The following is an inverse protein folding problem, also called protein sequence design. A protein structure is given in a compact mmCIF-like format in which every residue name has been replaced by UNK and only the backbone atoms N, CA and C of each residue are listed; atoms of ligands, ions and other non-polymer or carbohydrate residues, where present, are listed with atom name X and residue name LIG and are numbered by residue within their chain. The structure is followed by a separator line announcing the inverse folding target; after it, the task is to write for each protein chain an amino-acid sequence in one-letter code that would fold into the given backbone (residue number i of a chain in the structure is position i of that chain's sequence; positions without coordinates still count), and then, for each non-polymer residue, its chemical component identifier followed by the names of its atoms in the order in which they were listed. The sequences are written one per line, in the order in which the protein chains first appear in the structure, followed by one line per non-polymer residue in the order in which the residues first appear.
data_IF_260662106190
#
_entry.id   IF_260662106190
#
_cell.length_a   1.000
_cell.length_b   1.000
_cell.length_c   1.000
_cell.angle_alpha   90.00
_cell.angle_beta   90.00
_cell.angle_gamma   90.00
#
_symmetry.space_group_name_H-M   'P 1'
#
loop_
_entity.id
_entity.type
_entity.pdbx_description
1 polymer ?
#
# COMPACT_ATOMS: atom_id res chain seq x y z
N UNK A 1 20.26 -0.04 -70.53
CA UNK A 1 21.34 0.94 -70.35
C UNK A 1 22.20 0.10 -69.09
N UNK A 2 23.23 -0.37 -70.15
CA UNK A 2 24.27 -1.32 -69.07
C UNK A 2 24.96 -0.77 -68.47
N UNK A 3 25.20 -0.80 -66.78
CA UNK A 3 26.40 -0.27 -66.18
C UNK A 3 27.52 -1.54 -65.59
N UNK A 4 28.60 -1.81 -66.17
CA UNK A 4 29.07 -2.83 -66.29
C UNK A 4 30.06 -2.13 -65.11
N UNK A 5 30.33 -2.86 -63.65
CA UNK A 5 31.60 -2.40 -62.62
C UNK A 5 32.59 -3.42 -62.44
N UNK A 6 33.99 -2.79 -62.45
CA UNK A 6 34.86 -3.95 -62.92
C UNK A 6 35.40 -4.57 -62.12
N UNK A 7 35.80 -5.67 -62.04
CA UNK A 7 36.70 -6.32 -60.27
C UNK A 7 38.09 -5.98 -61.07
N UNK A 8 38.22 -5.61 -59.40
CA UNK A 8 39.93 -4.98 -59.24
C UNK A 8 40.50 -6.92 -58.86
N UNK A 9 41.22 -6.85 -59.54
CA UNK A 9 42.25 -7.96 -59.34
C UNK A 9 42.98 -7.65 -58.32
N UNK A 10 43.57 -7.85 -57.29
CA UNK A 10 44.69 -7.57 -56.29
C UNK A 10 45.59 -8.54 -56.19
N UNK A 11 46.99 -8.37 -56.89
CA UNK A 11 48.42 -8.67 -57.23
C UNK A 11 48.30 -9.03 -55.98
N UNK A 12 49.00 -10.77 -55.38
CA UNK A 12 49.64 -11.49 -54.90
C UNK A 12 50.97 -10.14 -54.66
N UNK A 13 51.27 -10.29 -53.36
CA UNK A 13 52.35 -9.98 -52.60
C UNK A 13 53.41 -11.30 -52.21
N UNK A 14 54.27 -11.20 -52.30
CA UNK A 14 55.24 -12.26 -51.81
C UNK A 14 55.46 -12.53 -50.50
N UNK A 15 55.48 -14.01 -50.28
CA UNK A 15 55.47 -14.72 -48.68
C UNK A 15 57.15 -14.29 -48.32
N UNK A 16 57.19 -13.28 -47.26
CA UNK A 16 58.48 -12.94 -46.65
C UNK A 16 58.56 -13.98 -45.26
N UNK A 17 59.61 -14.84 -45.28
CA UNK A 17 60.19 -15.34 -44.53
C UNK A 17 60.37 -14.76 -43.39
N UNK A 18 59.73 -15.63 -42.43
CA UNK A 18 59.43 -14.65 -40.72
C UNK A 18 60.57 -15.41 -40.12
N UNK A 19 61.51 -14.85 -40.23
CA UNK A 19 63.24 -14.89 -39.05
C UNK A 19 62.33 -15.68 -37.64
N UNK A 20 62.75 -16.65 -37.44
CA UNK A 20 62.59 -17.20 -36.07
C UNK A 20 63.10 -16.12 -35.20
N UNK A 21 62.64 -15.44 -34.78
CA UNK A 21 63.14 -15.10 -33.08
C UNK A 21 62.98 -15.43 -31.87
N UNK A 22 64.16 -15.89 -31.14
CA UNK A 22 64.10 -17.05 -30.13
C UNK A 22 63.50 -15.77 -28.96
N UNK A 23 62.03 -16.12 -28.44
CA UNK A 23 61.32 -15.49 -27.94
C UNK A 23 61.69 -16.19 -26.07
N UNK A 24 62.17 -15.47 -25.65
CA UNK A 24 63.08 -15.42 -24.22
C UNK A 24 61.88 -15.51 -23.03
N UNK A 25 61.39 -16.35 -22.71
CA UNK A 25 60.25 -16.29 -22.45
C UNK A 25 60.26 -15.51 -20.61
N UNK A 26 61.75 -15.51 -20.15
CA UNK A 26 61.14 -14.43 -19.36
C UNK A 26 61.28 -12.99 -19.80
N UNK A 27 61.96 -12.41 -20.54
CA UNK A 27 61.93 -11.16 -21.34
C UNK A 27 60.47 -10.72 -21.82
N UNK A 28 59.39 -11.42 -21.73
CA UNK A 28 57.89 -11.43 -22.22
C UNK A 28 57.04 -11.31 -20.68
N UNK A 29 57.69 -12.05 -19.67
CA UNK A 29 57.20 -11.99 -18.25
C UNK A 29 57.73 -10.20 -17.76
N UNK A 30 59.12 -10.47 -17.76
CA UNK A 30 59.37 -8.89 -17.49
C UNK A 30 58.45 -8.18 -18.10
N UNK A 31 58.50 -7.51 -19.46
CA UNK A 31 57.87 -6.73 -20.62
C UNK A 31 56.12 -6.72 -19.66
N UNK A 32 55.51 -7.93 -19.36
CA UNK A 32 53.95 -8.04 -18.77
C UNK A 32 54.80 -7.56 -17.52
N UNK A 33 55.28 -7.48 -16.50
CA UNK A 33 55.63 -7.13 -15.07
C UNK A 33 55.38 -5.33 -15.28
N UNK A 34 56.34 -4.65 -16.14
CA UNK A 34 56.80 -3.30 -16.35
C UNK A 34 55.26 -3.10 -16.79
N UNK A 35 54.28 -3.25 -17.44
CA UNK A 35 52.93 -2.83 -18.24
C UNK A 35 52.52 -2.93 -16.88
N UNK A 36 51.72 -4.00 -16.20
CA UNK A 36 51.05 -4.01 -15.21
C UNK A 36 51.72 -3.21 -14.10
N UNK A 37 53.24 -2.49 -13.53
CA UNK A 37 53.51 -1.74 -12.87
C UNK A 37 53.33 -0.49 -13.36
N UNK A 38 53.17 -0.08 -14.88
CA UNK A 38 52.98 1.39 -15.47
C UNK A 38 51.33 1.53 -15.37
N UNK A 39 50.56 0.69 -15.64
CA UNK A 39 49.32 0.80 -15.92
C UNK A 39 48.80 0.92 -14.02
N UNK A 40 49.09 0.51 -12.98
CA UNK A 40 49.03 0.31 -11.68
C UNK A 40 49.50 1.62 -10.96
N UNK A 41 50.84 2.40 -11.63
CA UNK A 41 50.87 3.53 -11.25
C UNK A 41 50.13 4.59 -12.28
N UNK A 42 49.12 4.20 -13.16
CA UNK A 42 48.90 5.62 -13.96
C UNK A 42 46.93 5.10 -13.03
N UNK A 43 46.66 4.19 -12.50
CA UNK A 43 45.43 4.06 -11.69
C UNK A 43 45.55 4.99 -10.42
N UNK A 44 46.69 4.37 -9.59
CA UNK A 44 47.02 5.45 -8.56
C UNK A 44 47.26 6.95 -8.59
N UNK A 45 47.69 7.41 -9.54
CA UNK A 45 47.26 8.61 -10.14
C UNK A 45 45.59 9.66 -10.39
N UNK A 46 45.31 8.60 -11.12
CA UNK A 46 44.07 9.24 -11.45
C UNK A 46 43.30 8.72 -10.11
N UNK A 47 43.80 7.95 -9.19
CA UNK A 47 42.50 8.09 -8.12
C UNK A 47 42.92 9.42 -7.31
N UNK A 48 44.40 9.54 -7.14
CA UNK A 48 44.64 10.78 -6.29
C UNK A 48 44.02 11.99 -6.93
N UNK A 49 44.17 12.19 -8.01
CA UNK A 49 43.59 13.38 -9.12
C UNK A 49 41.83 13.23 -8.37
N UNK A 50 40.75 12.14 -8.86
CA UNK A 50 39.63 12.52 -8.54
C UNK A 50 39.57 12.60 -6.90
N UNK A 51 40.52 11.73 -5.83
CA UNK A 51 40.20 12.22 -4.38
C UNK A 51 40.52 14.08 -4.14
N UNK A 52 41.71 14.55 -5.01
CA UNK A 52 41.95 15.69 -4.91
C UNK A 52 40.93 16.71 -5.35
N UNK A 53 39.97 15.89 -6.42
CA UNK A 53 39.04 17.03 -6.68
C UNK A 53 37.56 17.05 -6.56
N UNK A 54 37.90 15.77 -5.57
CA UNK A 54 36.01 15.38 -4.49
C UNK A 54 36.52 15.92 -3.31
N UNK A 55 37.61 16.35 -3.06
CA UNK A 55 38.33 16.61 -1.70
C UNK A 55 38.11 18.58 -1.64
N UNK A 56 38.59 18.65 -2.76
CA UNK A 56 38.34 20.72 -3.08
C UNK A 56 36.50 20.60 -3.54
N UNK A 57 35.98 19.85 -3.89
CA UNK A 57 34.23 20.05 -4.12
C UNK A 57 33.46 20.55 -2.72
N UNK A 58 34.13 19.14 -2.22
CA UNK A 58 33.48 18.98 -0.56
C UNK A 58 34.14 20.21 0.32
N UNK A 59 35.48 20.54 0.16
CA UNK A 59 35.53 22.48 0.75
C UNK A 59 35.13 23.33 0.22
N UNK A 60 34.92 23.54 -1.30
CA UNK A 60 33.83 24.98 -1.90
C UNK A 60 32.67 24.85 -1.34
N UNK A 61 31.78 23.15 -1.17
CA UNK A 61 30.22 23.32 -0.52
C UNK A 61 30.52 23.85 1.09
N UNK A 62 31.55 23.14 2.16
CA UNK A 62 31.42 23.56 3.34
C UNK A 62 31.91 24.99 3.56
N UNK A 63 32.37 25.80 2.69
CA UNK A 63 32.80 27.33 2.57
C UNK A 63 32.05 27.89 1.72
N UNK A 64 30.84 27.24 1.22
CA UNK A 64 29.46 27.89 0.82
C UNK A 64 28.72 27.58 1.88
N UNK A 65 28.47 26.76 2.35
CA UNK A 65 27.08 26.98 3.77
C UNK A 65 27.84 27.42 4.34
N UNK A 66 29.26 27.73 5.21
CA UNK A 66 29.66 28.75 6.21
C UNK A 66 29.47 29.91 5.72
N UNK A 67 29.30 30.63 4.42
CA UNK A 67 29.24 31.87 3.93
C UNK A 67 27.97 32.08 4.39
N UNK A 68 26.47 31.00 3.71
CA UNK A 68 25.53 31.13 4.25
C UNK A 68 24.96 31.25 5.74
N UNK A 69 25.73 30.79 6.87
CA UNK A 69 25.39 30.45 8.15
C UNK A 69 25.41 31.66 8.52
N UNK A 70 26.61 32.21 7.86
CA UNK A 70 27.32 33.42 8.55
C UNK A 70 27.09 34.54 8.03
N UNK A 71 25.99 34.69 7.32
CA UNK A 71 24.73 35.89 6.41
C UNK A 71 24.31 36.62 7.64
N UNK A 72 24.38 37.76 8.33
CA UNK A 72 23.62 38.64 9.00
C UNK A 72 22.22 38.74 8.08
N UNK A 73 21.14 38.26 8.11
CA UNK A 73 19.86 38.95 8.10
C UNK A 73 19.56 39.38 6.54
N UNK A 74 19.12 38.79 5.74
CA UNK A 74 18.47 38.84 4.59
C UNK A 74 17.40 38.06 4.47
N UNK A 75 16.27 37.99 5.41
CA UNK A 75 14.98 36.86 5.04
C UNK A 75 14.49 36.74 3.66
N UNK A 76 14.85 35.68 2.61
CA UNK A 76 14.36 35.40 2.00
C UNK A 76 15.16 33.88 1.49
N UNK A 77 14.98 32.80 1.97
CA UNK A 77 15.34 31.65 1.11
C UNK A 77 14.95 30.43 2.58
N UNK A 78 13.90 30.96 3.39
CA UNK A 78 13.11 29.57 4.32
C UNK A 78 12.04 29.11 3.84
N UNK A 79 11.61 29.41 2.68
CA UNK A 79 10.13 29.25 1.78
C UNK A 79 9.93 27.84 1.45
N UNK A 80 10.98 26.92 1.51
CA UNK A 80 10.72 25.55 1.04
C UNK A 80 10.75 24.58 1.84
N UNK A 81 11.12 24.71 3.32
CA UNK A 81 10.97 23.42 4.25
C UNK A 81 9.90 23.58 4.78
N UNK A 82 9.40 25.00 4.89
CA UNK A 82 8.41 25.49 5.71
C UNK A 82 6.77 25.11 5.32
N UNK A 83 6.51 24.58 4.25
CA UNK A 83 5.48 24.65 3.44
C UNK A 83 4.06 23.75 4.16
N UNK A 84 4.84 22.58 4.40
CA UNK A 84 3.79 21.82 5.34
C UNK A 84 3.20 22.02 6.70
N UNK A 85 4.81 22.86 7.19
CA UNK A 85 4.34 23.67 8.65
C UNK A 85 3.15 24.49 8.72
N UNK A 86 3.38 25.83 7.67
CA UNK A 86 2.54 26.77 6.91
C UNK A 86 0.73 25.97 7.02
N UNK A 87 1.07 25.06 5.97
CA UNK A 87 -0.48 24.58 5.61
C UNK A 87 -1.21 23.91 6.70
N UNK A 88 -0.13 23.30 7.70
CA UNK A 88 -0.46 22.92 9.10
C UNK A 88 -1.14 23.79 10.07
N UNK A 89 -0.26 25.10 9.91
CA UNK A 89 -1.11 26.03 10.87
C UNK A 89 -2.31 26.93 10.29
N UNK A 90 -2.29 26.87 8.89
CA UNK A 90 -3.66 27.32 8.48
C UNK A 90 -4.42 26.85 8.35
N UNK A 91 -4.43 25.51 8.42
CA UNK A 91 -5.82 24.31 8.81
C UNK A 91 -6.05 25.16 10.58
N UNK A 92 -4.99 24.51 11.19
CA UNK A 92 -5.60 25.15 12.14
C UNK A 92 -6.36 26.26 12.97
N UNK A 93 -5.66 27.65 12.34
CA UNK A 93 -6.39 28.74 12.11
C UNK A 93 -7.42 28.95 11.64
N UNK A 94 -7.83 27.51 10.30
CA UNK A 94 -9.21 27.61 9.90
C UNK A 94 -10.50 26.91 10.56
N UNK A 95 -9.62 26.23 11.38
CA UNK A 95 -10.41 25.13 12.55
C UNK A 95 -11.29 25.71 13.77
N UNK A 96 -9.95 26.46 14.10
CA UNK A 96 -10.70 27.65 15.31
C UNK A 96 -11.17 28.65 14.48
N UNK A 97 -10.99 29.89 13.89
CA UNK A 97 -11.46 30.87 13.57
C UNK A 97 -11.72 31.09 12.35
N UNK A 98 -12.44 29.95 11.55
CA UNK A 98 -12.72 29.90 10.17
C UNK A 98 -12.03 31.13 9.21
N UNK A 99 -12.50 31.05 7.80
CA UNK A 99 -11.51 31.81 6.66
C UNK A 99 -12.05 33.36 7.12
N UNK A 100 -13.31 33.44 7.28
CA UNK A 100 -12.83 35.35 7.79
C UNK A 100 -12.62 36.06 9.21
N UNK A 101 -11.91 34.78 9.35
CA UNK A 101 -10.50 35.80 11.00
C UNK A 101 -8.99 35.25 10.34
N UNK A 102 -8.75 34.40 9.72
CA UNK A 102 -7.79 33.91 8.43
C UNK A 102 -6.84 35.12 8.18
N UNK A 103 -5.46 35.00 8.05
CA UNK A 103 -5.00 36.16 7.11
C UNK A 103 -4.61 35.87 5.78
N UNK A 104 -4.45 36.64 5.01
CA UNK A 104 -4.46 36.51 3.83
C UNK A 104 -3.51 35.58 2.59
N UNK A 105 -2.21 35.24 3.88
CA UNK A 105 -1.11 34.71 3.10
C UNK A 105 -1.79 33.05 3.49
N UNK A 106 -2.73 33.35 4.75
CA UNK A 106 -2.96 31.32 5.63
C UNK A 106 -4.15 30.97 4.59
N UNK A 107 -5.24 32.08 4.10
CA UNK A 107 -6.21 31.94 3.30
C UNK A 107 -5.62 31.22 1.86
N UNK A 108 -4.29 32.25 1.61
CA UNK A 108 -3.44 31.41 -0.08
C UNK A 108 -3.21 30.25 0.41
N UNK A 109 -2.34 29.45 1.26
CA UNK A 109 -2.26 28.35 1.90
C UNK A 109 -3.37 27.10 1.46
N UNK A 110 -4.05 27.49 2.10
CA UNK A 110 -5.61 26.75 2.22
C UNK A 110 -6.19 26.38 0.64
N UNK A 111 -5.75 28.10 -0.21
CA UNK A 111 -6.83 27.47 -1.66
C UNK A 111 -5.76 26.97 -2.28
N UNK A 112 -4.53 26.18 -1.99
CA UNK A 112 -3.88 25.83 -2.97
C UNK A 112 -4.62 23.71 -2.53
N UNK A 113 -5.63 23.72 -1.87
CA UNK A 113 -6.02 22.47 -1.73
C UNK A 113 -7.84 22.58 -1.60
N UNK A 114 -7.99 23.30 -2.35
CA UNK A 114 -9.43 23.60 -2.21
C UNK A 114 -10.04 22.61 -3.07
N UNK A 115 -11.34 21.94 -2.94
CA UNK A 115 -12.05 20.94 -3.41
C UNK A 115 -13.17 21.37 -4.07
N UNK A 116 -13.80 21.25 -5.45
CA UNK A 116 -14.64 21.79 -6.21
C UNK A 116 -15.84 21.85 -5.50
N UNK A 117 -16.00 21.35 -4.06
CA UNK A 117 -16.92 21.05 -2.97
C UNK A 117 -17.67 22.42 -2.11
N UNK A 118 -16.32 22.96 -2.19
CA UNK A 118 -16.39 24.39 -0.95
C UNK A 118 -15.73 23.64 0.45
N UNK A 119 -15.08 22.45 0.14
CA UNK A 119 -14.37 22.29 1.53
C UNK A 119 -13.19 22.55 1.49
N UNK A 120 -12.06 22.85 2.26
CA UNK A 120 -10.94 22.42 2.29
C UNK A 120 -10.22 21.29 2.37
N UNK A 121 -9.16 20.83 1.32
CA UNK A 121 -8.29 19.86 1.79
C UNK A 121 -7.96 19.55 3.15
N UNK A 122 -8.09 18.75 3.80
CA UNK A 122 -6.87 18.78 4.82
C UNK A 122 -5.22 18.22 4.57
N UNK A 123 -4.42 18.76 5.48
CA UNK A 123 -2.73 18.93 5.26
C UNK A 123 -2.49 17.18 5.36
N UNK A 124 -1.50 17.08 4.47
CA UNK A 124 -1.19 15.80 4.32
C UNK A 124 -0.63 15.04 5.60
N UNK A 125 -0.26 16.04 6.56
CA UNK A 125 0.18 15.29 7.96
C UNK A 125 -1.14 14.52 9.04
N UNK A 126 -2.31 15.96 9.04
CA UNK A 126 -3.63 15.31 9.03
C UNK A 126 -4.12 14.31 8.33
N UNK A 127 -4.47 14.25 6.87
CA UNK A 127 -4.50 13.07 6.53
C UNK A 127 -3.73 11.68 7.15
N UNK A 128 -2.48 11.77 7.16
CA UNK A 128 -1.83 10.58 7.53
C UNK A 128 -1.81 10.59 8.83
N UNK A 129 -2.14 10.58 9.99
CA UNK A 129 -2.82 10.52 11.05
C UNK A 129 -4.08 10.31 11.29
N UNK A 130 -5.02 10.62 10.41
CA UNK A 130 -6.11 9.75 10.05
C UNK A 130 -5.76 8.43 9.54
N UNK A 131 -5.45 8.39 8.59
CA UNK A 131 -4.82 7.11 7.79
C UNK A 131 -4.51 6.08 8.74
N UNK A 132 -3.38 6.35 9.78
CA UNK A 132 -2.70 5.69 10.96
C UNK A 132 -3.61 4.92 12.07
N UNK A 133 -4.58 6.06 12.72
CA UNK A 133 -6.03 5.76 13.11
C UNK A 133 -6.64 5.30 12.74
N UNK A 134 -7.06 5.18 11.41
CA UNK A 134 -7.80 4.46 10.76
C UNK A 134 -7.77 3.05 10.86
N UNK A 135 -6.83 2.49 10.57
CA UNK A 135 -5.83 1.27 10.51
C UNK A 135 -6.57 -0.08 11.78
N UNK A 136 -6.40 0.96 13.03
CA UNK A 136 -6.64 0.73 14.51
C UNK A 136 -8.23 0.20 14.09
N UNK A 137 -9.21 0.65 13.53
CA UNK A 137 -10.65 0.57 13.76
C UNK A 137 -11.06 -0.24 12.05
N UNK A 138 -10.57 -0.55 11.39
CA UNK A 138 -10.77 -0.87 10.45
C UNK A 138 -9.47 -1.76 10.02
N UNK A 139 -9.06 -3.21 10.67
CA UNK A 139 -8.24 -3.73 10.86
C UNK A 139 -8.03 -4.62 9.12
N UNK A 140 -9.04 -4.71 8.29
CA UNK A 140 -9.46 -5.37 7.14
C UNK A 140 -8.23 -4.36 5.97
N UNK A 141 -8.06 -3.18 6.39
CA UNK A 141 -6.45 -1.99 5.80
C UNK A 141 -5.58 -2.59 5.90
N UNK A 142 -4.95 -3.45 7.07
CA UNK A 142 -3.47 -3.90 7.36
C UNK A 142 -3.58 -4.99 6.61
N UNK A 143 -4.27 -5.80 6.14
CA UNK A 143 -4.47 -7.07 5.70
C UNK A 143 -4.37 -7.46 4.00
N UNK A 144 -5.31 -5.99 3.54
CA UNK A 144 -5.79 -5.98 2.12
C UNK A 144 -4.83 -5.25 1.35
N UNK A 145 -4.77 -4.89 0.02
CA UNK A 145 -4.26 -3.69 -0.98
C UNK A 145 -4.43 -2.32 -1.06
N UNK A 146 -4.53 -1.75 -0.28
CA UNK A 146 -4.88 -0.22 -0.78
C UNK A 146 -4.29 0.50 -1.97
N UNK A 147 -5.12 0.95 -2.75
CA UNK A 147 -4.26 1.71 -3.90
C UNK A 147 -5.17 3.04 -4.28
N UNK A 148 -4.16 4.33 -4.72
CA UNK A 148 -5.30 5.40 -4.84
C UNK A 148 -6.02 4.86 -5.90
N UNK A 149 -6.69 5.50 -6.45
CA UNK A 149 -8.16 6.26 -7.72
C UNK A 149 -8.57 7.15 -7.87
N UNK A 150 -8.15 7.29 -9.12
CA UNK A 150 -8.11 8.59 -9.88
C UNK A 150 -9.71 8.50 -10.63
N UNK A 151 -10.85 8.08 -10.54
CA UNK A 151 -12.17 7.87 -11.09
C UNK A 151 -13.06 7.13 -10.08
N UNK A 152 -14.37 7.52 -10.45
CA UNK A 152 -15.34 7.02 -9.47
C UNK A 152 -16.24 5.70 -9.78
N UNK A 153 -14.88 5.01 -10.88
CA UNK A 153 -15.34 3.39 -11.51
C UNK A 153 -14.41 2.93 -11.76
N UNK A 154 -13.67 1.82 -10.95
CA UNK A 154 -12.80 1.32 -11.57
C UNK A 154 -12.75 0.13 -12.28
N UNK A 155 -12.18 -0.40 -13.47
CA UNK A 155 -12.38 -1.26 -13.89
C UNK A 155 -11.34 -2.35 -14.15
N UNK A 156 -11.20 -3.56 -13.31
CA UNK A 156 -9.85 -4.65 -13.43
C UNK A 156 -10.66 -5.59 -14.44
N UNK A 157 -9.40 -5.55 -15.49
CA UNK A 157 -9.64 -6.76 -16.20
C UNK A 157 -9.61 -8.07 -15.33
N UNK A 158 -10.20 -9.11 -16.02
CA UNK A 158 -10.18 -10.15 -14.56
C UNK A 158 -10.13 -11.49 -16.16
N UNK A 159 -9.20 -12.12 -15.76
CA UNK A 159 -9.51 -13.52 -16.82
C UNK A 159 -10.08 -14.60 -16.39
N UNK A 160 -10.70 -14.81 -17.29
CA UNK A 160 -12.13 -15.75 -16.99
C UNK A 160 -12.29 -17.17 -17.34
N UNK A 161 -11.30 -17.77 -18.27
CA UNK A 161 -10.72 -18.93 -19.30
C UNK A 161 -9.36 -18.54 -19.35
N UNK A 162 -8.80 -19.82 -18.95
CA UNK A 162 -7.09 -20.13 -19.00
C UNK A 162 -7.29 -21.14 -20.39
N UNK A 163 -5.74 -20.63 -21.07
CA UNK A 163 -5.11 -21.59 -22.14
C UNK A 163 -5.40 -23.25 -21.44
N UNK A 164 -5.78 -24.01 -22.31
CA UNK A 164 -4.90 -25.84 -22.05
C UNK A 164 -3.53 -26.00 -22.80
N UNK A 165 -3.11 -26.32 -22.50
CA UNK A 165 -1.83 -27.32 -23.12
C UNK A 165 -2.26 -28.59 -23.38
N UNK A 166 -2.20 -28.84 -24.57
CA UNK A 166 -2.21 -30.24 -24.70
C UNK A 166 -0.85 -31.23 -24.99
N UNK A 167 -0.61 -32.91 -24.53
CA UNK A 167 0.54 -33.48 -24.93
C UNK A 167 0.22 -33.60 -25.96
N UNK A 168 1.24 -33.40 -27.36
CA UNK A 168 1.38 -34.37 -28.30
C UNK A 168 2.25 -34.74 -29.13
N UNK A 169 2.12 -36.16 -29.88
CA UNK A 169 3.36 -36.33 -30.93
C UNK A 169 3.32 -35.41 -31.58
N UNK A 170 4.43 -35.65 -32.34
CA UNK A 170 5.69 -34.93 -33.94
C UNK A 170 3.96 -34.46 -34.87
N UNK A 171 3.35 -34.83 -35.46
CA UNK A 171 2.15 -35.31 -36.46
C UNK A 171 0.40 -34.91 -35.51
N UNK A 172 0.66 -34.94 -34.28
CA UNK A 172 -0.42 -34.42 -33.23
C UNK A 172 -1.08 -32.78 -33.60
N UNK A 173 -1.82 -32.38 -33.98
CA UNK A 173 -1.90 -30.76 -34.28
C UNK A 173 -2.60 -30.56 -32.78
N UNK A 174 -1.97 -29.53 -32.37
CA UNK A 174 -2.30 -28.30 -31.49
C UNK A 174 -3.47 -28.06 -31.12
N UNK A 175 -4.39 -28.20 -30.09
CA UNK A 175 -5.85 -27.65 -29.96
C UNK A 175 -5.54 -26.17 -29.34
N UNK A 176 -5.56 -25.09 -30.48
CA UNK A 176 -5.65 -23.73 -29.69
C UNK A 176 -6.61 -23.38 -29.07
N UNK A 177 -6.67 -22.86 -27.79
CA UNK A 177 -7.24 -22.39 -26.85
C UNK A 177 -6.49 -21.25 -26.30
N UNK A 178 -7.80 -20.07 -26.62
CA UNK A 178 -7.74 -18.99 -26.17
C UNK A 178 -7.76 -18.17 -24.88
N UNK A 179 -6.86 -17.90 -24.16
CA UNK A 179 -7.69 -16.85 -23.16
C UNK A 179 -8.84 -15.84 -22.79
N UNK A 180 -9.54 -16.07 -22.28
CA UNK A 180 -11.07 -14.88 -22.18
C UNK A 180 -11.27 -14.13 -20.99
N UNK A 181 -11.25 -13.35 -21.32
CA UNK A 181 -11.15 -11.77 -20.58
C UNK A 181 -12.40 -11.11 -20.38
N UNK A 182 -12.82 -11.42 -18.65
CA UNK A 182 -14.17 -10.51 -18.56
C UNK A 182 -13.69 -9.38 -18.11
N UNK A 183 -14.49 -8.28 -17.82
CA UNK A 183 -14.13 -6.91 -16.52
C UNK A 183 -15.18 -7.00 -15.12
N UNK A 184 -14.44 -6.55 -14.03
CA UNK A 184 -14.68 -6.80 -12.58
C UNK A 184 -14.98 -5.07 -12.23
N UNK A 185 -16.14 -4.71 -12.28
CA UNK A 185 -16.18 -3.09 -12.22
C UNK A 185 -16.26 -2.60 -9.98
N UNK A 186 -15.56 -2.00 -9.94
CA UNK A 186 -15.70 -1.58 -8.39
C UNK A 186 -15.64 -0.42 -7.99
N UNK A 187 -17.03 -0.05 -7.73
CA UNK A 187 -17.62 1.46 -7.84
C UNK A 187 -16.93 2.01 -6.30
N UNK A 188 -16.04 3.38 -6.24
CA UNK A 188 -16.19 4.25 -5.25
C UNK A 188 -16.92 5.24 -4.57
N UNK A 189 -17.47 4.91 -3.82
CA UNK A 189 -18.98 5.53 -2.61
C UNK A 189 -18.29 6.38 -1.62
N UNK A 190 -18.76 7.95 -1.23
CA UNK A 190 -18.47 8.73 -0.70
C UNK A 190 -19.46 8.55 0.94
N UNK A 191 -18.60 8.36 1.64
CA UNK A 191 -18.49 8.38 3.19
C UNK A 191 -18.51 9.69 3.85
N UNK A 192 -19.57 10.15 4.43
CA UNK A 192 -19.41 11.30 5.12
C UNK A 192 -20.04 11.20 6.97
N UNK A 193 -19.48 12.03 7.55
CA UNK A 193 -19.47 12.28 8.91
C UNK A 193 -19.31 13.62 9.12
N UNK A 194 -19.87 13.89 10.47
CA UNK A 194 -19.58 15.56 11.03
C UNK A 194 -19.60 15.28 12.60
N UNK A 195 -19.11 16.39 13.30
CA UNK A 195 -18.68 16.14 14.43
C UNK A 195 -19.38 17.90 14.70
N UNK A 196 -20.38 17.72 16.16
CA UNK A 196 -20.47 19.33 16.35
C UNK A 196 -19.59 19.64 17.43
N UNK A 197 -18.84 20.90 17.75
CA UNK A 197 -17.67 21.28 18.54
C UNK A 197 -18.22 22.36 18.98
N UNK A 198 -18.29 23.07 20.41
CA UNK A 198 -18.47 23.97 21.02
C UNK A 198 -17.83 25.18 21.29
N UNK A 199 -18.79 26.66 20.55
CA UNK A 199 -17.47 27.84 20.64
C UNK A 199 -16.74 27.77 21.87
N UNK A 200 -17.09 27.71 23.16
CA UNK A 200 -16.48 27.58 24.05
C UNK A 200 -15.05 27.12 24.12
N UNK A 201 -15.76 25.74 23.46
CA UNK A 201 -14.13 24.66 23.53
C UNK A 201 -13.03 25.12 22.50
N UNK A 202 -13.66 25.92 21.07
CA UNK A 202 -12.73 26.24 20.39
C UNK A 202 -12.05 27.45 20.77
N UNK A 203 -12.85 28.21 21.23
CA UNK A 203 -12.06 29.49 22.13
C UNK A 203 -11.17 29.03 23.40
N UNK A 204 -11.52 28.12 24.05
CA UNK A 204 -10.57 28.27 25.34
C UNK A 204 -9.47 26.83 25.31
N UNK A 205 -9.66 26.25 24.20
CA UNK A 205 -8.77 25.05 24.20
C UNK A 205 -7.22 25.37 24.25
N UNK A 206 -6.67 24.89 25.17
CA UNK A 206 -5.21 24.46 25.16
C UNK A 206 -4.93 22.79 24.82
N UNK A 207 -6.27 22.47 24.04
CA UNK A 207 -5.98 20.94 23.62
C UNK A 207 -5.85 21.49 22.11
N UNK A 208 -4.74 20.02 21.26
CA UNK A 208 -4.70 19.82 20.34
C UNK A 208 -6.04 19.23 19.07
N UNK A 209 -7.26 20.58 19.52
CA UNK A 209 -8.11 20.10 18.48
C UNK A 209 -8.31 19.39 17.29
N UNK A 210 -7.02 19.45 16.44
CA UNK A 210 -7.05 18.96 15.04
C UNK A 210 -6.74 17.43 15.30
N UNK A 211 -5.97 17.20 16.48
CA UNK A 211 -6.11 15.66 16.61
C UNK A 211 -6.79 14.88 17.10
N UNK A 212 -7.59 15.60 17.93
CA UNK A 212 -8.79 15.15 18.46
C UNK A 212 -9.90 15.07 17.27
N UNK A 213 -9.87 15.51 16.18
CA UNK A 213 -11.01 15.77 15.05
C UNK A 213 -10.55 14.73 14.33
N UNK A 214 -9.11 14.24 14.05
CA UNK A 214 -8.72 13.44 13.10
C UNK A 214 -8.92 12.58 14.05
N UNK A 215 -8.86 12.07 15.30
CA UNK A 215 -8.76 10.51 16.11
C UNK A 215 -10.46 9.97 15.69
N UNK A 216 -11.27 11.30 16.22
CA UNK A 216 -13.08 11.11 15.81
C UNK A 216 -13.28 10.61 14.25
N UNK A 217 -12.59 11.31 13.61
CA UNK A 217 -12.77 11.25 12.12
C UNK A 217 -12.23 9.72 11.55
N UNK A 218 -11.45 9.05 12.24
CA UNK A 218 -10.38 7.78 12.08
C UNK A 218 -11.40 6.86 12.88
N UNK A 219 -12.08 7.08 13.55
CA UNK A 219 -12.85 5.74 14.41
C UNK A 219 -14.36 6.08 13.45
N UNK A 220 -14.96 6.78 12.99
CA UNK A 220 -16.61 6.74 12.36
C UNK A 220 -16.04 6.15 11.32
N UNK A 221 -15.18 6.80 10.26
CA UNK A 221 -14.77 6.14 8.73
C UNK A 221 -14.43 4.41 9.57
N UNK A 222 -13.61 4.13 10.43
CA UNK A 222 -13.43 2.71 10.13
C UNK A 222 -14.09 1.58 10.48
N UNK A 223 -15.23 2.18 11.36
CA UNK A 223 -15.98 1.57 12.02
C UNK A 223 -17.00 1.62 10.58
N UNK A 224 -17.23 2.49 9.81
CA UNK A 224 -18.30 2.48 8.57
C UNK A 224 -17.84 1.85 7.52
N UNK A 225 -16.37 1.65 7.42
CA UNK A 225 -15.20 0.79 6.29
C UNK A 225 -15.03 -0.30 6.81
N UNK A 226 -15.01 -0.61 7.97
CA UNK A 226 -14.80 -1.66 8.35
C UNK A 226 -16.13 -2.82 7.94
N UNK A 227 -17.31 -2.45 8.31
CA UNK A 227 -18.59 -3.11 8.40
C UNK A 227 -18.99 -3.06 7.06
N UNK A 228 -18.79 -2.14 5.77
CA UNK A 228 -19.24 -1.92 4.80
C UNK A 228 -18.08 -2.91 4.16
N UNK A 229 -16.46 -3.38 3.94
CA UNK A 229 -15.87 -4.52 3.42
C UNK A 229 -16.13 -5.87 4.38
N UNK A 230 -16.48 -5.88 5.03
CA UNK A 230 -16.81 -7.34 5.74
C UNK A 230 -18.33 -7.55 4.57
N UNK A 231 -19.67 -6.70 5.06
CA UNK A 231 -20.96 -7.30 5.11
C UNK A 231 -21.74 -5.89 4.02
N UNK A 232 -20.97 -5.72 3.33
CA UNK A 232 -21.91 -4.48 2.32
C UNK A 232 -22.01 -5.37 1.23
N UNK A 233 -23.05 -4.52 1.29
CA UNK A 233 -24.24 -5.26 -0.08
C UNK A 233 -24.33 -4.21 -1.44
N UNK A 234 -22.95 -3.58 -1.47
CA UNK A 234 -22.47 -3.03 -2.85
C UNK A 234 -23.86 -1.42 -3.63
N UNK A 235 -24.75 -1.71 -2.69
CA UNK A 235 -25.82 -0.23 -2.86
C UNK A 235 -25.04 0.78 -1.97
N UNK A 236 -24.74 1.87 -2.09
CA UNK A 236 -24.44 2.98 -1.70
C UNK A 236 -23.10 2.61 -1.07
N UNK A 237 -22.49 1.47 -0.76
CA UNK A 237 -21.22 1.32 -0.33
C UNK A 237 -20.54 0.12 -0.94
N UNK A 238 -19.75 0.03 -0.46
CA UNK A 238 -18.55 -1.16 -1.49
C UNK A 238 -19.50 -2.67 -1.08
N UNK A 239 -18.89 -3.63 -1.86
CA UNK A 239 -19.32 -4.71 -2.11
C UNK A 239 -18.44 -5.71 -0.88
N UNK A 240 -18.86 -6.22 0.44
CA UNK A 240 -17.93 -7.15 1.31
C UNK A 240 -17.77 -8.26 0.99
N UNK A 241 -16.88 -8.97 1.90
CA UNK A 241 -16.18 -9.72 1.65
C UNK A 241 -17.29 -10.98 1.33
N UNK A 242 -18.18 -11.19 2.74
CA UNK A 242 -19.27 -11.93 2.64
C UNK A 242 -20.08 -11.77 1.58
N UNK A 243 -20.80 -11.26 1.11
CA UNK A 243 -21.65 -10.96 -0.04
C UNK A 243 -21.08 -10.89 -1.36
N UNK A 244 -20.18 -11.59 -1.87
CA UNK A 244 -19.13 -11.46 -3.20
C UNK A 244 -19.62 -12.88 -3.48
N UNK A 245 -20.54 -12.64 -4.56
CA UNK A 245 -20.45 -13.71 -5.57
C UNK A 245 -19.27 -14.93 -5.82
N UNK A 246 -19.09 -16.18 -5.96
CA UNK A 246 -18.40 -17.39 -6.33
C UNK A 246 -17.68 -17.33 -5.26
N UNK A 247 -17.68 -16.92 -3.74
CA UNK A 247 -16.89 -17.33 -2.44
C UNK A 247 -17.23 -18.73 -2.27
N UNK A 248 -15.93 -19.80 -2.21
CA UNK A 248 -16.67 -20.93 -2.14
C UNK A 248 -15.74 -21.19 -0.64
N UNK A 249 -17.07 -21.97 0.71
CA UNK A 249 -16.83 -22.15 1.39
C UNK A 249 -16.68 -23.76 1.92
N UNK A 250 -17.13 -23.88 3.26
CA UNK A 250 -17.25 -25.54 3.92
C UNK A 250 -18.11 -24.89 4.72
N UNK A 251 -19.40 -25.73 4.94
CA UNK A 251 -20.74 -25.83 5.99
C UNK A 251 -19.84 -26.42 7.22
N UNK A 252 -19.94 -25.94 8.42
CA UNK A 252 -19.74 -26.40 9.97
C UNK A 252 -20.94 -27.63 9.66
N UNK A 253 -20.15 -28.89 10.35
CA UNK A 253 -20.98 -30.14 10.16
C UNK A 253 -22.17 -29.70 11.96
N UNK A 254 -21.67 -29.13 13.06
CA UNK A 254 -22.82 -28.77 13.94
C UNK A 254 -22.81 -27.37 14.34
N UNK A 255 -23.58 -26.62 15.34
CA UNK A 255 -23.59 -24.97 15.68
C UNK A 255 -22.28 -25.15 16.54
N UNK A 256 -21.10 -25.65 16.57
CA UNK A 256 -19.83 -25.13 17.06
C UNK A 256 -19.25 -26.38 16.12
N UNK A 257 -18.51 -25.15 15.17
CA UNK A 257 -16.96 -25.78 14.57
C UNK A 257 -16.08 -26.51 15.11
N UNK A 258 -15.23 -27.52 14.53
CA UNK A 258 -14.40 -28.46 15.19
C UNK A 258 -13.28 -27.93 14.56
N UNK A 259 -11.73 -28.44 14.84
CA UNK A 259 -10.38 -28.19 14.61
C UNK A 259 -10.03 -29.01 13.39
N UNK A 260 -10.74 -30.16 13.00
CA UNK A 260 -10.78 -30.77 11.81
C UNK A 260 -11.66 -29.82 10.63
N UNK A 261 -12.36 -28.86 10.91
CA UNK A 261 -13.08 -27.84 9.78
C UNK A 261 -12.02 -27.06 9.60
N UNK A 262 -11.33 -26.55 10.61
CA UNK A 262 -10.14 -25.76 10.41
C UNK A 262 -8.86 -25.94 9.94
N UNK A 263 -8.96 -27.49 10.02
CA UNK A 263 -7.82 -27.72 8.96
C UNK A 263 -8.34 -28.28 7.51
N UNK A 264 -9.63 -28.51 7.15
CA UNK A 264 -10.23 -28.89 5.76
C UNK A 264 -9.83 -27.23 5.20
N UNK A 265 -10.73 -26.03 5.65
CA UNK A 265 -10.82 -25.21 5.39
C UNK A 265 -8.87 -24.59 4.71
N UNK A 266 -8.54 -25.48 5.42
CA UNK A 266 -6.97 -24.79 5.49
C UNK A 266 -6.57 -25.35 4.08
N UNK A 267 -6.60 -26.45 4.14
CA UNK A 267 -6.19 -27.35 2.49
C UNK A 267 -7.33 -27.23 1.64
N UNK A 268 -8.48 -26.41 1.45
CA UNK A 268 -9.78 -26.54 0.63
C UNK A 268 -8.90 -25.00 -0.24
N UNK A 269 -7.80 -24.38 0.37
CA UNK A 269 -7.35 -23.30 -0.16
C UNK A 269 -6.20 -22.97 -1.18
N UNK A 270 -6.50 -22.88 -2.72
CA UNK A 270 -5.45 -23.38 -3.60
C UNK A 270 -3.81 -22.97 -2.74
N UNK A 271 -2.79 -23.86 -3.65
CA UNK A 271 -1.46 -23.32 -3.02
C UNK A 271 -0.75 -22.60 -3.21
N UNK A 272 -1.33 -21.68 -4.44
CA UNK A 272 -0.63 -20.24 -4.59
C UNK A 272 -1.09 -19.41 -3.59
N UNK A 273 -2.02 -19.34 -2.72
CA UNK A 273 -2.38 -18.26 -2.03
C UNK A 273 -1.82 -18.81 -0.51
N UNK A 274 -2.15 -19.90 -0.07
CA UNK A 274 -1.84 -19.94 1.26
C UNK A 274 -0.69 -19.68 2.31
N UNK A 275 0.42 -19.27 1.13
CA UNK A 275 1.64 -18.42 1.39
C UNK A 275 1.59 -17.50 2.25
N UNK A 276 0.49 -16.12 1.92
CA UNK A 276 0.54 -15.16 2.54
C UNK A 276 -1.19 -15.22 3.40
N UNK A 277 -1.84 -16.20 3.59
CA UNK A 277 -2.87 -16.69 3.73
C UNK A 277 -3.56 -16.15 5.19
N UNK A 278 -3.96 -15.62 5.60
CA UNK A 278 -4.58 -15.07 6.95
C UNK A 278 -5.87 -15.38 7.57
N UNK A 279 -6.09 -15.65 8.47
CA UNK A 279 -6.91 -16.11 9.24
C UNK A 279 -8.19 -14.75 9.87
N UNK A 280 -9.59 -14.52 8.98
CA UNK A 280 -10.16 -13.38 9.25
C UNK A 280 -11.52 -13.77 10.74
N UNK A 281 -11.54 -13.37 11.61
CA UNK A 281 -12.71 -13.77 12.73
C UNK A 281 -12.79 -12.64 13.54
N UNK A 282 -13.97 -12.39 14.15
CA UNK A 282 -14.02 -12.33 15.30
C UNK A 282 -13.43 -12.24 16.82
N UNK A 283 -13.38 -11.52 17.58
CA UNK A 283 -12.79 -12.13 18.81
C UNK A 283 -13.97 -13.08 19.40
N UNK A 284 -15.11 -12.97 19.44
CA UNK A 284 -15.71 -14.18 20.30
C UNK A 284 -15.28 -15.31 19.49
N UNK A 285 -15.43 -15.31 18.38
CA UNK A 285 -14.43 -16.43 17.13
C UNK A 285 -13.18 -17.36 17.65
N UNK A 286 -12.49 -16.41 17.68
CA UNK A 286 -11.52 -16.32 18.75
C UNK A 286 -11.23 -17.07 19.83
N UNK A 287 -11.86 -16.68 20.75
CA UNK A 287 -12.33 -17.63 21.91
C UNK A 287 -13.17 -18.54 22.09
N UNK A 288 -13.40 -18.95 21.05
CA UNK A 288 -14.31 -20.60 20.43
C UNK A 288 -13.05 -21.29 20.23
N UNK A 289 -12.20 -21.16 19.24
CA UNK A 289 -11.11 -21.50 18.70
C UNK A 289 -10.10 -22.08 20.12
N UNK A 290 -9.49 -20.49 20.45
CA UNK A 290 -8.45 -21.52 21.66
C UNK A 290 -9.28 -22.20 22.80
N UNK A 291 -10.28 -22.27 23.13
CA UNK A 291 -10.75 -23.57 23.69
C UNK A 291 -11.10 -24.73 23.31
N UNK A 292 -10.76 -24.79 22.13
CA UNK A 292 -10.98 -26.00 21.43
C UNK A 292 -10.16 -26.96 22.50
N UNK A 293 -10.36 -28.42 22.68
CA UNK A 293 -9.51 -29.38 23.54
C UNK A 293 -9.49 -30.49 22.75
N UNK A 294 -8.22 -31.69 22.95
CA UNK A 294 -8.12 -32.89 22.65
C UNK A 294 -9.10 -33.76 23.06
N UNK A 295 -8.83 -34.73 22.68
CA UNK A 295 -9.47 -36.19 23.63
C UNK A 295 -9.14 -36.11 25.07
N UNK A 296 -7.79 -36.14 25.35
CA UNK A 296 -6.97 -35.67 26.87
C UNK A 296 -7.59 -34.49 27.67
N UNK A 297 -8.25 -33.82 26.94
CA UNK A 297 -8.71 -32.03 27.95
C UNK A 297 -7.51 -31.33 27.62
N UNK A 298 -6.00 -31.39 26.89
CA UNK A 298 -5.52 -30.56 26.61
C UNK A 298 -6.04 -28.87 25.75
N UNK A 299 -5.57 -28.26 25.95
CA UNK A 299 -6.02 -27.24 24.86
C UNK A 299 -5.21 -27.34 23.51
N UNK A 300 -5.85 -27.11 22.57
CA UNK A 300 -5.37 -27.42 20.88
C UNK A 300 -4.36 -26.28 20.49
N UNK A 301 -4.74 -25.20 21.25
CA UNK A 301 -4.09 -24.08 20.60
C UNK A 301 -3.56 -23.01 21.77
N UNK A 302 -2.01 -23.65 22.05
CA UNK A 302 -1.15 -22.90 23.75
C UNK A 302 -0.48 -21.45 22.82
N UNK A 303 -0.73 -20.15 23.05
CA UNK A 303 0.40 -19.24 22.48
C UNK A 303 1.56 -19.56 23.29
N UNK A 304 2.52 -19.18 22.97
CA UNK A 304 4.05 -19.44 23.43
C UNK A 304 3.71 -18.18 24.09
N UNK A 305 4.12 -18.12 25.80
CA UNK A 305 4.90 -17.29 26.57
C UNK A 305 5.68 -16.26 26.27
N UNK A 306 6.18 -16.27 25.03
CA UNK A 306 7.48 -15.75 24.48
C UNK A 306 7.05 -14.71 24.11
N UNK A 307 7.19 -13.59 24.51
CA UNK A 307 7.03 -12.12 23.57
C UNK A 307 7.19 -12.29 22.15
N UNK A 308 6.30 -11.85 21.23
CA UNK A 308 6.61 -11.35 19.86
C UNK A 308 6.38 -12.02 18.78
N UNK A 309 5.80 -13.18 19.31
CA UNK A 309 4.85 -13.72 17.75
C UNK A 309 3.35 -13.60 18.14
N UNK A 310 3.05 -13.33 16.51
CA UNK A 310 1.60 -13.00 16.33
C UNK A 310 0.90 -14.75 16.49
N UNK A 311 -0.45 -14.36 17.38
CA UNK A 311 -0.98 -15.76 17.19
C UNK A 311 -1.41 -16.37 15.92
N UNK A 312 -1.09 -17.70 15.77
CA UNK A 312 -1.06 -18.48 14.65
C UNK A 312 -1.82 -19.74 14.76
N UNK A 313 -3.03 -19.84 13.90
CA UNK A 313 -3.83 -21.21 13.61
C UNK A 313 -3.10 -22.03 12.70
N UNK A 314 -2.08 -23.25 12.22
CA UNK A 314 -1.82 -24.05 11.40
C UNK A 314 -0.59 -23.27 10.72
N UNK A 315 0.30 -22.38 11.52
CA UNK A 315 1.66 -21.65 11.04
C UNK A 315 0.92 -20.48 10.09
N UNK A 316 -0.78 -19.62 10.38
CA UNK A 316 -0.91 -18.82 9.08
C UNK A 316 -1.34 -17.67 10.11
N UNK A 317 -1.26 -16.37 10.28
CA UNK A 317 -1.47 -15.37 11.36
C UNK A 317 -3.22 -15.22 11.40
N UNK A 318 -3.56 -14.66 12.27
CA UNK A 318 -4.54 -14.65 13.02
C UNK A 318 -5.08 -13.27 12.91
N UNK A 319 -5.95 -12.64 11.99
CA UNK A 319 -6.17 -11.32 12.19
C UNK A 319 -7.82 -10.77 12.66
N UNK A 320 -7.93 -10.07 13.65
CA UNK A 320 -9.08 -9.83 14.59
C UNK A 320 -9.79 -9.06 13.45
N UNK A 321 -11.16 -9.36 13.07
CA UNK A 321 -11.85 -8.51 12.38
C UNK A 321 -13.20 -8.41 13.29
N UNK A 322 -13.52 -6.97 13.84
CA UNK A 322 -14.58 -6.88 14.70
C UNK A 322 -15.75 -7.22 14.25
N UNK A 323 -16.11 -6.48 12.47
CA UNK A 323 -17.24 -6.76 11.97
C UNK A 323 -17.49 -7.96 11.56
N UNK A 324 -17.13 -8.92 11.65
CA UNK A 324 -16.99 -10.82 11.08
C UNK A 324 -18.16 -10.80 12.26
N UNK A 325 -19.05 -11.43 11.80
CA UNK A 325 -20.60 -11.65 12.77
C UNK A 325 -19.71 -13.05 13.14
N UNK A 326 -20.73 -12.97 14.79
CA UNK A 326 -19.96 -14.35 15.23
C UNK A 326 -20.99 -15.32 14.72
N UNK A 327 -20.44 -16.93 15.33
CA UNK A 327 -21.37 -17.58 15.18
C UNK A 327 -22.03 -18.90 15.17
N UNK A 328 -23.13 -17.64 14.67
CA UNK A 328 -24.63 -17.52 14.83
C UNK A 328 -25.24 -18.88 13.53
N UNK A 329 -26.67 -19.70 13.84
CA UNK A 329 -26.99 -20.07 12.27
C UNK A 329 -26.91 -19.25 10.92
N UNK A 330 -26.90 -20.19 10.35
CA UNK A 330 -26.22 -19.16 8.73
C UNK A 330 -25.30 -18.19 8.60
N UNK A 331 -24.23 -18.05 9.74
CA UNK A 331 -23.68 -16.73 9.41
C UNK A 331 -22.27 -17.74 9.25
N UNK A 332 -21.31 -16.65 8.87
CA UNK A 332 -19.90 -16.89 8.46
C UNK A 332 -18.55 -16.53 9.04
N UNK A 333 -18.55 -16.77 10.10
CA UNK A 333 -18.06 -16.26 11.22
C UNK A 333 -15.95 -16.32 11.28
N UNK A 334 -15.83 -16.57 10.46
CA UNK A 334 -14.48 -16.96 9.57
C UNK A 334 -14.25 -17.53 8.04
N UNK A 335 -13.25 -16.38 7.89
CA UNK A 335 -12.44 -16.56 6.85
C UNK A 335 -11.27 -16.71 6.68
N UNK A 336 -10.38 -17.88 5.90
CA UNK A 336 -9.30 -18.12 5.38
C UNK A 336 -8.61 -17.48 4.14
N UNK A 337 -7.98 -16.87 3.39
CA UNK A 337 -7.29 -16.65 2.37
C UNK A 337 -6.41 -15.65 2.58
N UNK A 338 -5.96 -15.13 1.55
CA UNK A 338 -4.70 -14.25 0.62
C UNK A 338 -6.10 -12.41 0.82
N UNK A 339 -5.93 -11.66 1.40
CA UNK A 339 -6.53 -10.61 1.42
C UNK A 339 -5.65 -9.69 0.30
N UNK A 340 -3.99 -9.58 0.73
CA UNK A 340 -3.23 -9.07 -0.45
C UNK A 340 -3.56 -9.13 -1.79
N UNK A 341 -3.89 -10.08 -2.02
CA UNK A 341 -4.32 -10.17 -3.64
C UNK A 341 -5.64 -10.84 -3.97
N UNK A 342 -6.29 -10.84 -3.21
CA UNK A 342 -7.94 -11.68 -3.18
C UNK A 342 -8.64 -9.99 -2.74
N UNK A 343 -8.47 -9.08 -2.14
CA UNK A 343 -9.48 -7.95 -1.52
C UNK A 343 -8.43 -6.71 -1.90
N UNK A 344 -9.18 -5.61 -2.26
CA UNK A 344 -8.74 -4.43 -2.96
C UNK A 344 -9.58 -3.48 -2.73
N UNK A 345 -8.60 -2.75 -1.76
CA UNK A 345 -9.39 -1.27 -1.38
C UNK A 345 -8.75 0.43 -2.00
N UNK A 346 -10.01 1.11 -2.85
CA UNK A 346 -9.19 2.73 -3.60
C UNK A 346 -10.13 3.10 -3.19
N UNK A 347 -9.15 4.10 -2.45
CA UNK A 347 -8.70 5.48 -1.76
C UNK A 347 -9.10 6.60 -2.65
N UNK A 348 -10.13 7.81 -3.52
CA UNK A 348 -10.40 8.38 -4.34
C UNK A 348 -9.96 9.60 -4.28
N UNK A 349 -10.35 9.99 -3.16
CA UNK A 349 -10.01 11.76 -2.68
C UNK A 349 -9.60 11.70 -0.88
N UNK A 350 -8.60 12.36 -1.01
CA UNK A 350 -8.13 12.62 0.39
C UNK A 350 -9.10 13.55 1.48
N UNK A 351 -9.27 13.40 2.52
CA UNK A 351 -10.28 14.16 3.21
C UNK A 351 -10.60 15.20 3.21
N UNK A 352 -11.73 16.03 2.63
CA UNK A 352 -12.38 17.12 2.89
C UNK A 352 -12.92 17.56 4.40
N UNK A 353 -12.79 18.45 4.70
CA UNK A 353 -13.21 18.97 5.69
C UNK A 353 -13.68 20.41 5.91
N UNK A 354 -15.38 20.67 5.79
CA UNK A 354 -16.03 21.82 5.55
C UNK A 354 -16.35 22.13 7.23
N UNK A 355 -15.81 23.32 7.72
CA UNK A 355 -16.55 24.00 9.15
C UNK A 355 -17.39 24.53 8.36
N UNK A 356 -18.80 24.31 9.26
CA UNK A 356 -20.07 25.11 9.15
C UNK A 356 -20.67 25.63 10.63
N UNK A 357 -20.33 26.99 10.70
CA UNK A 357 -20.69 28.00 11.82
C UNK A 357 -22.11 28.28 11.91
N UNK A 358 -22.68 28.07 10.83
CA UNK A 358 -24.19 28.76 10.51
C UNK A 358 -25.50 27.85 10.80
N UNK A 359 -25.40 26.44 10.28
CA UNK A 359 -26.11 25.37 10.75
C UNK A 359 -26.60 25.17 12.34
N UNK A 360 -25.36 25.71 13.44
CA UNK A 360 -25.75 25.05 14.59
C UNK A 360 -25.46 26.24 15.04
N UNK A 361 -25.68 27.42 14.76
CA UNK A 361 -25.55 28.73 15.46
C UNK A 361 -26.28 28.65 16.46
N UNK A 362 -27.41 28.40 16.77
CA UNK A 362 -28.68 28.73 17.49
C UNK A 362 -28.10 28.09 19.04
N UNK A 363 -27.52 27.05 19.02
CA UNK A 363 -26.85 26.17 19.67
C UNK A 363 -26.15 25.86 20.71
N UNK A 364 -24.77 27.75 19.48
CA UNK A 364 -23.53 27.39 20.24
C UNK A 364 -22.14 26.33 20.06
N UNK A 365 -22.73 25.85 18.76
CA UNK A 365 -21.83 24.90 18.20
C UNK A 365 -21.63 24.88 16.89
N UNK A 366 -20.44 24.85 16.16
CA UNK A 366 -19.86 24.72 14.88
C UNK A 366 -19.90 23.17 14.46
N UNK A 367 -20.14 23.03 13.63
CA UNK A 367 -20.13 21.63 12.94
C UNK A 367 -19.39 21.65 11.84
N UNK A 368 -18.38 20.25 11.98
CA UNK A 368 -17.19 19.94 11.05
C UNK A 368 -17.84 18.84 10.06
N UNK A 369 -17.81 19.25 8.76
CA UNK A 369 -18.45 17.78 7.85
C UNK A 369 -17.07 17.42 7.22
N UNK A 370 -16.98 16.09 7.39
CA UNK A 370 -15.99 15.31 6.84
C UNK A 370 -16.34 14.44 6.09
N UNK A 371 -15.40 14.95 4.67
CA UNK A 371 -16.22 13.55 3.38
C UNK A 371 -14.64 13.08 2.97
N UNK A 372 -15.04 11.27 2.46
CA UNK A 372 -14.07 10.73 2.20
C UNK A 372 -14.71 9.64 0.83
N UNK A 373 -13.58 9.41 0.01
CA UNK A 373 -14.58 8.39 -1.14
C UNK A 373 -13.64 7.19 -1.08
N UNK A 374 -13.82 6.14 -0.92
CA UNK A 374 -13.67 4.93 -1.08
C UNK A 374 -14.00 3.98 -1.75
N UNK A 375 -13.53 3.20 -2.03
CA UNK A 375 -14.19 1.68 -3.43
C UNK A 375 -13.20 0.68 -2.43
N UNK A 376 -13.77 -0.56 -2.35
CA UNK A 376 -13.35 -1.69 -2.10
C UNK A 376 -14.10 -3.20 -2.70
N UNK A 377 -13.65 -4.38 -2.83
CA UNK A 377 -14.39 -5.21 -2.81
C UNK A 377 -13.01 -6.68 -3.19
N UNK A 378 -13.81 -7.81 -3.27
CA UNK A 378 -13.26 -9.11 -3.71
C UNK A 378 -12.85 -8.80 -5.17
N UNK A 379 -11.27 -8.92 -5.11
CA UNK A 379 -10.96 -9.53 -6.76
C UNK A 379 -10.82 -10.59 -7.41
N UNK A 380 -10.92 -11.57 -6.49
CA UNK A 380 -10.13 -12.92 -6.64
C UNK A 380 -11.13 -13.71 -5.74
N UNK A 381 -12.28 -14.29 -6.00
CA UNK A 381 -12.90 -15.17 -4.96
C UNK A 381 -12.04 -16.65 -4.87
N UNK A 382 -11.50 -16.84 -5.75
CA UNK A 382 -10.65 -17.61 -5.45
C UNK A 382 -9.31 -17.95 -4.18
N UNK A 383 -8.85 -17.07 -4.27
CA UNK A 383 -7.86 -16.60 -2.53
C UNK A 383 -8.19 -16.50 -1.77
N UNK A 384 -9.88 -16.98 -1.20
CA UNK A 384 -10.55 -16.98 -0.20
C UNK A 384 -11.41 -18.30 0.09
N UNK A 385 -10.96 -18.88 1.34
CA UNK A 385 -12.59 -20.07 1.77
C UNK A 385 -13.40 -19.21 3.02
N UNK A 386 -14.17 -19.89 3.39
CA UNK A 386 -15.78 -19.29 3.97
C UNK A 386 -15.66 -20.11 4.81
N UNK A 387 -16.33 -20.64 6.15
CA UNK A 387 -16.51 -21.49 7.12
C UNK A 387 -17.99 -20.81 7.55
N UNK A 388 -18.84 -21.10 6.75
CA UNK A 388 -20.66 -20.88 7.29
C UNK A 388 -21.04 -21.90 8.35
N UNK A 389 -21.85 -21.81 9.30
CA UNK A 389 -22.42 -22.02 10.30
C UNK A 389 -23.78 -22.70 9.62
N UNK A 390 -24.01 -24.07 10.09
CA UNK A 390 -25.25 -24.71 10.01
C UNK A 390 -26.43 -23.76 10.09
N UNK A 391 -27.73 -24.12 9.31
CA UNK A 391 -29.18 -23.67 10.17
C UNK A 391 -29.48 -24.05 10.74
#
# INVERSE_FOLDING_TARGET
MTLHNPIEVRSAQPIETREQQQNDPLAAVVAGVEELRSAAEQHRTQLDERLATETRTIGDRISALETRLNRPGTGQQEQRQDEPAAEQRAFNSFVRSGVERMDADEVRALTVSTDTAGGYLAPEQFVRELDRNLVLFSPIRSAARVSPASSGEIILPKRTGTMTASWGGETTPATGTQPTYGQQKINVYELKCYVDVSNTLLEDSAFDLDRELAFDFAEEFGRAEGAAFVAGDGTGKPNGLLNTAGLTGLTAAAANFTADELIDLYHALPGAYTARAVWAMNRTTIGIVRKMKNTAGDYLWREPISEGNPATILGRPVVEFPDMPAPDADAVPLVFGDFGSGFRIFDRVNLSVLRDPYSQQVNGLVRFHARRRVGGGVTKAEAFRTLTMPA
#
